data_IF_756113601088
#
_entry.id   IF_756113601088
#
_cell.length_a   1.000
_cell.length_b   1.000
_cell.length_c   1.000
_cell.angle_alpha   90.00
_cell.angle_beta   90.00
_cell.angle_gamma   90.00
#
_symmetry.space_group_name_H-M   'P 1'
#
loop_
_entity.id
_entity.type
_entity.pdbx_description
1 polymer ?
#
# COMPACT_ATOMS: atom_id res chain seq x y z
N UNK A 1 13.05 27.76 50.45
CA UNK A 1 13.06 28.72 49.69
C UNK A 1 13.41 28.27 47.91
N UNK A 2 12.53 28.26 47.20
CA UNK A 2 12.45 27.76 46.07
C UNK A 2 13.25 27.80 44.91
N UNK A 3 13.53 27.02 44.36
CA UNK A 3 14.02 27.26 42.89
C UNK A 3 14.41 25.73 42.04
N UNK A 4 13.22 25.56 41.27
CA UNK A 4 13.35 23.99 40.30
C UNK A 4 13.63 24.98 38.70
N UNK A 5 14.93 24.30 38.52
CA UNK A 5 15.03 24.47 37.65
C UNK A 5 14.55 24.36 36.10
N UNK A 6 13.68 25.09 35.25
CA UNK A 6 12.67 24.62 34.06
C UNK A 6 13.53 23.76 33.13
N UNK A 7 12.87 22.46 32.55
CA UNK A 7 13.49 21.79 31.78
C UNK A 7 12.92 22.69 30.28
N UNK A 8 13.44 23.21 29.42
CA UNK A 8 13.16 23.52 27.88
C UNK A 8 12.89 22.17 27.09
N UNK A 9 11.89 21.17 26.95
CA UNK A 9 11.83 19.89 25.93
C UNK A 9 11.33 20.93 24.95
N UNK A 10 12.03 21.45 23.65
CA UNK A 10 12.58 21.47 22.58
C UNK A 10 11.71 20.46 21.88
N UNK A 11 10.32 20.26 21.27
CA UNK A 11 9.90 18.83 20.90
C UNK A 11 9.32 20.60 19.32
N UNK A 12 10.54 19.92 18.49
CA UNK A 12 10.42 19.99 17.52
C UNK A 12 9.96 18.96 16.58
N UNK A 13 8.39 18.79 16.03
CA UNK A 13 7.91 17.81 16.02
C UNK A 13 8.36 18.06 14.37
N UNK A 14 8.87 17.25 13.81
CA UNK A 14 9.21 16.75 12.25
C UNK A 14 8.13 15.94 12.07
N UNK A 15 7.34 16.47 11.18
CA UNK A 15 6.18 15.76 10.52
C UNK A 15 7.05 14.72 9.23
N UNK A 16 7.52 14.47 10.23
CA UNK A 16 7.95 12.46 9.25
C UNK A 16 6.49 12.20 8.78
N UNK A 17 6.58 12.17 7.38
CA UNK A 17 4.93 11.26 6.98
C UNK A 17 5.46 9.97 6.86
N UNK A 18 4.85 9.30 7.86
CA UNK A 18 5.27 7.97 7.88
C UNK A 18 4.83 6.97 6.52
N UNK A 19 6.00 6.42 6.01
CA UNK A 19 6.04 5.64 4.73
C UNK A 19 4.95 4.82 5.81
N UNK A 20 4.06 4.15 4.95
CA UNK A 20 3.54 3.18 4.90
C UNK A 20 3.63 1.66 4.66
N UNK A 21 4.44 1.40 5.46
CA UNK A 21 5.16 0.26 5.35
C UNK A 21 4.53 -0.86 5.70
N UNK A 22 3.92 -1.61 5.40
CA UNK A 22 3.56 -2.65 6.21
C UNK A 22 4.05 -4.18 6.37
N UNK A 23 5.27 -4.10 5.48
CA UNK A 23 6.70 -4.90 4.85
C UNK A 23 7.83 -3.85 5.30
N UNK A 24 8.48 -4.47 6.14
CA UNK A 24 9.78 -3.38 6.25
C UNK A 24 11.20 -3.48 5.62
N UNK A 25 10.97 -3.94 4.38
CA UNK A 25 11.92 -3.85 3.26
C UNK A 25 12.46 -2.89 3.08
N UNK A 26 13.38 -2.00 3.27
CA UNK A 26 14.41 -0.70 3.06
C UNK A 26 13.96 -0.36 1.88
N UNK A 27 13.52 0.76 1.04
CA UNK A 27 13.39 1.22 0.07
C UNK A 27 14.81 1.44 -1.08
N UNK A 28 16.27 1.42 -0.11
CA UNK A 28 17.21 1.41 -0.84
C UNK A 28 17.34 -0.14 -0.67
N UNK A 29 17.40 -0.88 -1.80
CA UNK A 29 17.32 -2.22 -1.59
C UNK A 29 17.73 -3.23 -3.07
N UNK A 30 18.37 -3.43 -3.71
CA UNK A 30 18.46 -4.34 -4.84
C UNK A 30 17.41 -4.55 -5.54
N UNK A 31 17.40 -3.73 -6.57
CA UNK A 31 15.82 -3.62 -7.37
C UNK A 31 15.90 -4.57 -8.40
N UNK A 32 14.95 -5.68 -8.41
CA UNK A 32 15.30 -6.70 -10.11
C UNK A 32 14.72 -5.54 -10.74
N UNK A 33 13.57 -4.55 -10.96
CA UNK A 33 13.07 -3.52 -11.45
C UNK A 33 13.89 -2.83 -11.02
N UNK A 34 14.33 -1.79 -12.46
CA UNK A 34 14.90 -0.26 -12.01
C UNK A 34 13.91 0.91 -11.94
N UNK A 35 14.14 1.41 -10.54
CA UNK A 35 13.13 2.35 -10.25
C UNK A 35 12.53 3.21 -11.04
N UNK A 36 14.19 3.90 -12.04
CA UNK A 36 13.06 4.41 -13.32
C UNK A 36 12.24 3.48 -14.52
N UNK A 37 11.77 2.55 -14.38
CA UNK A 37 11.20 1.49 -14.44
C UNK A 37 9.55 1.53 -13.99
N UNK A 38 9.57 2.20 -13.36
CA UNK A 38 8.03 2.44 -12.39
C UNK A 38 7.54 3.22 -13.02
N UNK A 39 6.11 3.31 -13.74
CA UNK A 39 5.44 4.81 -14.22
C UNK A 39 4.02 3.88 -13.57
N UNK A 40 3.67 5.15 -13.62
CA UNK A 40 1.71 5.56 -12.58
C UNK A 40 0.90 4.11 -13.33
N UNK A 41 0.27 3.45 -12.10
CA UNK A 41 -0.50 2.36 -12.32
C UNK A 41 -1.95 3.16 -13.22
N UNK A 42 -2.47 4.55 -12.68
CA UNK A 42 -3.51 4.89 -12.67
C UNK A 42 -3.52 5.07 -14.23
N UNK A 43 -4.85 4.69 -14.84
CA UNK A 43 -4.72 4.86 -16.47
C UNK A 43 -5.37 6.27 -16.63
N UNK A 44 -4.81 7.52 -17.76
CA UNK A 44 -5.35 8.50 -18.01
C UNK A 44 -6.85 9.04 -17.98
N UNK A 45 -7.50 8.07 -18.00
CA UNK A 45 -9.08 7.83 -18.01
C UNK A 45 -10.00 7.00 -16.66
N UNK A 46 -9.02 7.52 -15.84
CA UNK A 46 -9.84 6.89 -14.81
C UNK A 46 -10.99 7.49 -14.27
N UNK A 47 -12.15 6.74 -13.61
CA UNK A 47 -13.33 7.44 -13.48
C UNK A 47 -13.36 7.31 -12.43
N UNK A 48 -14.25 8.76 -11.80
CA UNK A 48 -14.19 8.76 -10.37
C UNK A 48 -13.34 9.86 -10.17
N UNK A 49 -11.95 10.37 -10.86
CA UNK A 49 -11.09 11.08 -10.72
C UNK A 49 -11.65 12.75 -9.61
N UNK A 50 -11.24 12.97 -8.84
CA UNK A 50 -11.60 14.28 -8.47
C UNK A 50 -10.42 14.74 -8.73
N UNK A 51 -9.16 14.54 -8.00
CA UNK A 51 -7.89 15.24 -8.01
C UNK A 51 -7.22 14.07 -8.59
N UNK A 52 -6.07 14.39 -8.90
CA UNK A 52 -4.63 13.32 -9.31
C UNK A 52 -3.40 14.02 -8.70
N UNK A 53 -2.31 13.37 -8.33
CA UNK A 53 -1.23 13.88 -8.42
C UNK A 53 -0.10 12.84 -8.01
N UNK A 54 0.81 12.85 -8.88
CA UNK A 54 2.06 11.75 -9.04
C UNK A 54 3.39 12.43 -8.59
N UNK A 55 3.65 12.13 -7.64
CA UNK A 55 5.59 11.78 -7.34
C UNK A 55 6.48 11.06 -7.51
N UNK A 56 7.19 11.69 -8.89
CA UNK A 56 8.09 10.92 -9.51
C UNK A 56 9.20 10.07 -8.76
N UNK A 57 9.75 11.14 -7.46
CA UNK A 57 10.66 10.60 -7.06
C UNK A 57 10.22 9.56 -6.05
N UNK A 58 9.24 9.41 -5.44
CA UNK A 58 8.33 8.45 -4.43
C UNK A 58 8.07 7.77 -4.87
N UNK A 59 7.75 7.55 -6.09
CA UNK A 59 7.08 6.25 -7.28
C UNK A 59 5.41 6.39 -6.37
N UNK A 60 5.05 7.49 -6.04
CA UNK A 60 3.77 7.54 -5.28
C UNK A 60 2.72 8.54 -6.04
N UNK A 61 1.45 7.93 -6.34
CA UNK A 61 0.47 8.16 -6.72
C UNK A 61 -0.42 8.41 -5.72
N UNK A 62 -1.06 10.18 -5.75
CA UNK A 62 -2.43 10.16 -4.98
C UNK A 62 -3.43 10.62 -5.49
N UNK A 63 -4.39 9.52 -5.54
CA UNK A 63 -5.81 9.76 -6.33
C UNK A 63 -7.30 10.29 -4.70
N UNK A 64 -7.84 11.73 -5.78
CA UNK A 64 -8.97 11.57 -4.70
C UNK A 64 -10.23 11.27 -5.23
N UNK A 65 -10.62 10.29 -5.15
CA UNK A 65 -11.80 10.07 -5.57
C UNK A 65 -13.09 10.60 -5.38
N UNK A 66 -12.69 11.16 -4.09
CA UNK A 66 -14.18 12.49 -3.52
C UNK A 66 -13.13 13.43 -3.03
N UNK A 67 -13.53 14.53 -2.41
CA UNK A 67 -13.41 15.62 -1.31
C UNK A 67 -12.83 14.72 -0.34
N UNK A 68 -13.63 13.64 0.32
CA UNK A 68 -13.15 12.81 1.35
C UNK A 68 -12.46 11.42 1.35
N UNK A 69 -12.73 11.13 0.39
CA UNK A 69 -12.04 9.58 0.02
C UNK A 69 -10.82 9.72 -0.50
N UNK A 70 -9.27 9.30 -0.56
CA UNK A 70 -7.89 9.44 -0.87
C UNK A 70 -7.87 8.00 -1.64
N UNK A 71 -6.83 7.74 -2.25
CA UNK A 71 -6.55 6.26 -2.41
C UNK A 71 -4.77 6.74 -2.57
N UNK A 72 -4.02 6.28 -1.69
CA UNK A 72 -2.60 6.59 -2.65
C UNK A 72 -1.99 5.04 -2.84
N UNK A 73 -1.28 4.97 -3.96
CA UNK A 73 -0.05 3.85 -4.43
C UNK A 73 1.04 3.97 -4.10
N UNK A 74 1.66 3.32 -3.59
CA UNK A 74 3.19 3.48 -3.74
C UNK A 74 3.67 2.07 -3.91
N UNK A 75 5.12 2.85 -5.41
CA UNK A 75 5.38 1.35 -6.05
C UNK A 75 6.94 1.30 -5.59
N UNK A 76 7.25 0.46 -5.39
CA UNK A 76 8.80 -0.09 -4.52
C UNK A 76 9.31 -1.27 -5.55
N UNK A 77 10.42 -0.95 -5.95
CA UNK A 77 11.60 -1.49 -6.69
C UNK A 77 12.19 -2.70 -6.34
N UNK A 78 12.17 -3.02 -4.72
CA UNK A 78 12.81 -4.11 -4.95
C UNK A 78 13.20 -5.63 -5.37
N UNK A 79 13.90 -6.45 -4.80
CA UNK A 79 14.07 -7.85 -5.25
C UNK A 79 12.86 -8.76 -5.80
N UNK A 80 11.71 -7.96 -4.65
CA UNK A 80 10.04 -8.21 -5.29
C UNK A 80 9.51 -7.12 -5.58
N UNK A 81 8.56 -6.93 -6.49
CA UNK A 81 7.82 -5.87 -7.17
C UNK A 81 6.58 -5.49 -5.91
N UNK A 82 6.44 -4.38 -5.07
CA UNK A 82 6.07 -4.08 -4.04
C UNK A 82 5.01 -2.82 -4.66
N UNK A 83 3.42 -3.02 -4.37
CA UNK A 83 2.47 -1.76 -4.31
C UNK A 83 1.99 -1.57 -3.41
N UNK A 84 1.84 -1.10 -2.75
CA UNK A 84 1.04 -0.26 -1.64
C UNK A 84 -0.33 0.23 -1.98
N UNK A 85 -1.43 0.16 -1.98
CA UNK A 85 -2.69 0.72 -1.89
C UNK A 85 -2.82 1.54 -0.50
N UNK A 86 -3.11 2.64 -0.19
CA UNK A 86 -3.79 2.70 0.90
C UNK A 86 -5.00 4.02 0.83
N UNK A 87 -6.10 3.30 0.86
CA UNK A 87 -7.83 3.61 0.95
C UNK A 87 -7.85 4.81 2.06
N UNK A 88 -7.82 5.79 2.11
CA UNK A 88 -8.15 6.49 3.45
C UNK A 88 -9.69 7.61 3.47
N UNK A 89 -10.67 7.70 4.31
CA UNK A 89 -11.27 8.41 4.58
C UNK A 89 -10.99 9.34 5.54
N UNK A 90 -10.84 11.01 4.77
CA UNK A 90 -10.35 12.16 5.67
C UNK A 90 -11.63 12.85 6.61
N UNK A 91 -11.92 11.50 7.50
CA UNK A 91 -13.02 12.26 8.62
C UNK A 91 -12.46 11.46 9.66
N UNK A 92 -12.98 12.20 10.79
CA UNK A 92 -12.63 11.91 12.04
C UNK A 92 -13.63 10.61 12.64
N UNK A 93 -14.46 9.74 12.22
CA UNK A 93 -15.30 9.20 12.70
C UNK A 93 -14.82 7.60 12.86
N UNK A 94 -15.55 7.29 14.47
CA UNK A 94 -14.88 5.90 14.44
C UNK A 94 -15.29 4.73 13.01
N UNK A 95 -14.69 3.61 12.55
CA UNK A 95 -14.84 2.65 11.81
C UNK A 95 -16.04 1.96 12.60
N UNK A 96 -17.45 1.92 12.53
CA UNK A 96 -18.50 0.92 12.20
C UNK A 96 -18.11 -0.29 11.37
N UNK A 97 -18.70 -1.33 11.75
CA UNK A 97 -18.52 -2.37 10.80
C UNK A 97 -18.88 -2.44 9.66
N UNK A 98 -19.96 -1.64 9.22
CA UNK A 98 -20.84 -1.15 7.48
C UNK A 98 -19.93 -0.60 7.04
N UNK A 99 -18.86 0.86 7.62
CA UNK A 99 -18.19 1.77 6.99
C UNK A 99 -16.72 0.44 6.64
N UNK A 100 -16.51 -0.04 7.40
CA UNK A 100 -15.35 -0.96 6.98
C UNK A 100 -15.63 -1.99 5.52
N UNK A 101 -17.00 -2.77 5.81
CA UNK A 101 -17.09 -2.97 4.67
C UNK A 101 -17.12 -2.52 3.07
N UNK A 102 -17.73 -1.29 3.57
CA UNK A 102 -18.50 -0.08 2.54
C UNK A 102 -16.70 0.38 1.63
N UNK A 103 -15.58 0.53 2.48
CA UNK A 103 -14.54 0.52 2.02
C UNK A 103 -13.53 -0.71 1.54
N UNK A 104 -13.68 -1.49 1.90
CA UNK A 104 -13.41 -3.14 1.18
C UNK A 104 -13.90 -3.41 0.10
N UNK A 105 -15.38 -2.86 -0.20
CA UNK A 105 -16.08 -3.29 -1.35
C UNK A 105 -15.43 -1.80 -2.03
N UNK A 106 -15.29 -0.63 -1.99
CA UNK A 106 -14.23 0.54 -2.70
C UNK A 106 -13.19 -0.32 -2.97
N UNK A 107 -12.32 -0.52 -2.36
CA UNK A 107 -11.28 -0.92 -2.42
C UNK A 107 -10.78 -1.90 -3.78
N UNK A 108 -12.07 -2.91 -3.83
CA UNK A 108 -12.15 -4.21 -4.88
C UNK A 108 -12.63 -3.34 -5.94
N UNK A 109 -13.32 -2.46 -6.01
CA UNK A 109 -13.94 -1.60 -7.68
C UNK A 109 -12.64 -1.14 -8.00
N UNK A 110 -11.79 -0.16 -7.12
CA UNK A 110 -10.93 0.09 -7.06
C UNK A 110 -9.45 -0.22 -8.08
N UNK A 111 -9.43 -1.29 -7.30
CA UNK A 111 -8.26 -2.55 -7.81
C UNK A 111 -9.19 -3.03 -9.25
N UNK A 112 -10.05 -3.21 -9.16
CA UNK A 112 -10.69 -3.73 -10.60
C UNK A 112 -10.34 -2.99 -11.85
N UNK A 113 -10.77 -1.66 -11.40
CA UNK A 113 -10.61 -0.34 -12.16
C UNK A 113 -9.01 0.16 -13.09
N UNK A 114 -8.09 0.17 -11.56
CA UNK A 114 -6.75 0.27 -11.99
C UNK A 114 -6.29 -0.54 -13.07
N UNK A 115 -6.05 -2.20 -12.97
CA UNK A 115 -5.55 -3.58 -13.57
C UNK A 115 -6.64 -3.71 -14.45
N UNK A 116 -7.44 -3.14 -15.11
CA UNK A 116 -8.28 -3.39 -15.94
C UNK A 116 -7.77 -3.99 -17.13
N UNK A 117 -6.55 -3.45 -17.33
CA UNK A 117 -5.80 -3.89 -18.19
C UNK A 117 -4.85 -4.70 -18.20
N UNK A 118 -5.05 -5.41 -17.12
CA UNK A 118 -3.83 -6.43 -16.65
C UNK A 118 -5.13 -7.75 -15.94
N UNK A 119 -5.24 -8.77 -17.23
CA UNK A 119 -6.04 -9.33 -16.55
C UNK A 119 -6.06 -10.43 -15.60
N UNK A 120 -4.35 -11.10 -15.67
CA UNK A 120 -3.39 -11.52 -14.76
C UNK A 120 -3.33 -11.30 -13.57
N UNK A 121 -3.61 -9.62 -13.13
CA UNK A 121 -4.04 -9.28 -11.47
C UNK A 121 -5.07 -9.24 -11.01
N UNK A 122 -6.05 -8.90 -12.65
CA UNK A 122 -7.94 -9.51 -11.91
C UNK A 122 -7.82 -10.75 -11.91
N UNK A 123 -7.02 -11.90 -12.29
CA UNK A 123 -7.14 -13.34 -12.13
C UNK A 123 -7.00 -13.60 -10.36
N UNK A 124 -5.92 -13.29 -10.30
CA UNK A 124 -5.34 -13.48 -9.39
C UNK A 124 -6.26 -12.74 -7.97
N UNK A 125 -6.68 -11.31 -8.37
CA UNK A 125 -7.84 -10.88 -7.39
C UNK A 125 -9.05 -11.77 -6.74
N UNK A 126 -9.54 -12.13 -7.79
CA UNK A 126 -10.83 -12.87 -7.79
C UNK A 126 -10.48 -14.17 -7.35
N UNK A 127 -9.07 -14.89 -7.02
CA UNK A 127 -8.97 -15.56 -6.36
C UNK A 127 -8.30 -15.57 -4.67
N UNK A 128 -8.35 -14.31 -4.79
CA UNK A 128 -7.66 -14.09 -3.24
C UNK A 128 -8.84 -13.03 -1.89
N UNK A 129 -9.05 -11.71 -3.01
CA UNK A 129 -9.96 -11.09 -2.31
C UNK A 129 -11.13 -11.74 -1.51
N UNK A 130 -12.10 -13.00 -2.06
CA UNK A 130 -12.74 -13.47 -0.76
C UNK A 130 -12.31 -13.87 0.30
N UNK A 131 -11.12 -14.61 0.32
CA UNK A 131 -10.30 -15.17 1.62
C UNK A 131 -9.76 -14.15 2.27
N UNK A 132 -9.19 -13.05 1.87
CA UNK A 132 -9.05 -11.83 2.39
C UNK A 132 -10.39 -10.82 3.37
N UNK A 133 -11.45 -11.40 2.38
CA UNK A 133 -12.60 -10.44 3.49
C UNK A 133 -12.81 -11.38 4.30
N UNK A 134 -12.51 -12.41 4.15
CA UNK A 134 -12.98 -13.90 5.07
C UNK A 134 -12.08 -13.48 6.45
N UNK A 135 -11.26 -13.44 6.14
CA UNK A 135 -9.67 -13.22 7.12
C UNK A 135 -10.20 -11.46 8.13
N UNK A 136 -10.29 -10.58 6.95
CA UNK A 136 -10.58 -8.96 7.59
C UNK A 136 -11.81 -9.46 8.53
N UNK A 137 -12.98 -10.02 8.78
CA UNK A 137 -14.11 -10.16 9.01
C UNK A 137 -14.11 -10.52 10.76
N UNK A 138 -12.75 -11.63 10.65
CA UNK A 138 -12.17 -12.65 12.23
C UNK A 138 -11.17 -11.56 12.73
N UNK A 139 -10.55 -10.28 12.03
CA UNK A 139 -9.72 -9.60 12.79
C UNK A 139 -10.10 -8.76 13.50
N UNK A 140 -9.36 -8.14 14.57
CA UNK A 140 -9.07 -6.77 15.25
C UNK A 140 -8.47 -5.44 14.05
N UNK A 141 -8.84 -4.68 14.32
CA UNK A 141 -8.18 -3.27 14.05
C UNK A 141 -6.93 -3.22 14.22
N UNK A 142 -6.11 -2.95 13.16
CA UNK A 142 -4.51 -2.73 13.39
C UNK A 142 -4.23 -4.25 12.82
N UNK A 143 -4.58 -5.04 12.97
CA UNK A 143 -4.40 -6.36 12.49
C UNK A 143 -3.97 -6.67 11.40
N UNK A 144 -2.51 -7.10 11.02
CA UNK A 144 -2.46 -7.59 9.97
C UNK A 144 -2.58 -8.83 9.10
N UNK A 145 -3.35 -9.06 7.92
CA UNK A 145 -3.40 -10.38 7.06
C UNK A 145 -2.40 -10.67 6.14
N UNK A 146 -1.56 -11.58 6.24
CA UNK A 146 -1.08 -12.10 5.08
C UNK A 146 -1.68 -12.83 4.39
N UNK A 147 -1.96 -13.55 3.27
CA UNK A 147 -2.12 -14.51 2.55
C UNK A 147 -0.98 -14.31 1.10
N UNK A 148 -0.41 -15.48 1.24
CA UNK A 148 0.27 -15.75 -0.03
C UNK A 148 -0.61 -16.65 -0.95
N UNK A 149 -0.11 -16.22 -2.15
CA UNK A 149 -1.11 -16.99 -3.50
C UNK A 149 0.27 -17.06 -4.47
N UNK A 150 0.32 -18.30 -5.28
CA UNK A 150 1.71 -18.20 -5.77
C UNK A 150 2.87 -18.17 -5.70
N UNK A 151 3.34 -17.11 -6.98
CA UNK A 151 4.48 -16.22 -6.60
C UNK A 151 4.00 -14.45 -5.86
N UNK A 152 3.23 -14.64 -5.78
CA UNK A 152 2.35 -13.40 -4.76
C UNK A 152 2.36 -13.63 -3.20
N UNK A 153 2.43 -12.31 -2.46
CA UNK A 153 1.64 -12.30 -1.09
C UNK A 153 0.73 -10.92 -1.04
N UNK A 154 -0.19 -11.09 -0.36
CA UNK A 154 -0.62 -9.94 0.01
C UNK A 154 -1.06 -9.93 1.00
N UNK A 155 -1.08 -8.80 1.67
CA UNK A 155 -1.10 -7.77 3.34
C UNK A 155 -2.22 -6.91 3.22
N UNK A 156 -2.95 -7.13 4.42
CA UNK A 156 -4.40 -6.71 3.93
C UNK A 156 -4.22 -6.05 5.53
N UNK A 157 -4.41 -4.56 6.04
CA UNK A 157 -4.55 -3.99 7.44
C UNK A 157 -5.81 -3.11 7.48
N UNK A 158 -6.86 -3.41 8.18
CA UNK A 158 -7.55 -2.05 8.35
C UNK A 158 -7.99 -1.40 9.72
N UNK A 159 -7.78 -0.69 9.74
CA UNK A 159 -7.13 0.35 10.61
C UNK A 159 -7.49 1.81 11.20
N UNK A 160 -7.39 2.35 12.09
CA UNK A 160 -7.63 3.76 12.28
C UNK A 160 -6.55 4.66 13.09
N UNK A 161 -6.08 5.86 12.08
CA UNK A 161 -5.06 6.07 12.74
C UNK A 161 -5.52 7.99 12.82
N UNK A 162 -4.46 9.01 12.97
CA UNK A 162 -5.09 10.51 13.46
C UNK A 162 -5.41 11.13 11.84
N UNK A 163 -5.40 10.12 10.73
CA UNK A 163 -6.12 11.31 9.65
C UNK A 163 -7.38 10.49 9.67
N UNK A 164 -7.64 9.43 9.97
CA UNK A 164 -9.25 8.78 10.09
C UNK A 164 -8.86 7.21 10.08
N UNK A 165 -10.18 6.78 9.36
CA UNK A 165 -10.22 5.12 8.92
C UNK A 165 -9.23 5.34 7.64
N UNK A 166 -8.46 3.64 7.73
CA UNK A 166 -7.92 3.17 6.79
C UNK A 166 -7.55 1.96 6.12
N UNK A 167 -7.81 1.77 5.03
CA UNK A 167 -7.33 0.37 4.67
C UNK A 167 -6.33 0.60 4.06
N UNK A 168 -4.84 -0.43 3.78
CA UNK A 168 -4.09 -0.90 3.31
C UNK A 168 -3.80 -2.04 2.99
N UNK A 169 -3.64 -2.32 1.94
CA UNK A 169 -3.50 -3.69 0.95
C UNK A 169 -2.10 -3.22 0.15
N UNK A 170 -1.06 -4.17 0.47
CA UNK A 170 0.06 -4.17 -0.06
C UNK A 170 0.34 -5.64 -1.20
N UNK A 171 0.86 -5.80 -1.91
CA UNK A 171 0.61 -6.76 -2.72
C UNK A 171 2.31 -7.15 -3.23
N UNK A 172 3.06 -8.40 -3.71
CA UNK A 172 4.25 -8.50 -3.30
C UNK A 172 4.50 -9.31 -4.50
N UNK A 173 5.14 -8.86 -5.90
CA UNK A 173 5.07 -9.93 -6.78
C UNK A 173 6.77 -10.43 -6.79
N UNK A 174 6.61 -11.57 -6.50
CA UNK A 174 7.73 -12.22 -6.58
C UNK A 174 8.35 -12.60 -8.80
N UNK A 175 9.85 -11.30 -8.86
CA UNK A 175 9.92 -11.38 -10.46
C UNK A 175 11.06 -12.64 -10.38
N UNK A 176 10.69 -13.86 -11.44
CA UNK A 176 11.96 -14.69 -11.60
C UNK A 176 13.05 -13.93 -12.67
N UNK A 177 14.10 -14.33 -12.73
CA UNK A 177 14.92 -13.50 -13.08
C UNK A 177 15.14 -13.53 -14.61
N UNK A 178 14.36 -14.85 -15.55
CA UNK A 178 13.83 -15.05 -16.62
C UNK A 178 13.16 -13.71 -17.63
N UNK A 179 12.34 -13.22 -16.62
CA UNK A 179 11.39 -12.23 -16.77
C UNK A 179 11.88 -10.80 -16.92
N UNK A 180 13.25 -10.11 -16.72
CA UNK A 180 13.39 -9.31 -16.53
C UNK A 180 14.52 -9.14 -18.07
N UNK A 181 13.82 -7.69 -18.35
CA UNK A 181 14.25 -6.88 -19.72
C UNK A 181 15.66 -6.53 -19.40
N UNK A 182 15.75 -6.00 -18.18
CA UNK A 182 16.98 -5.38 -17.62
C UNK A 182 18.09 -5.51 -16.55
N UNK A 183 18.69 -6.82 -15.70
CA UNK A 183 18.87 -7.19 -15.17
C UNK A 183 19.78 -6.18 -14.36
N UNK A 184 19.22 -6.49 -12.73
CA UNK A 184 19.95 -5.61 -11.79
C UNK A 184 21.14 -6.27 -10.48
N UNK A 185 19.99 -7.77 -10.63
CA UNK A 185 20.61 -8.46 -9.58
C UNK A 185 21.18 -10.31 -9.93
N UNK A 186 21.73 -10.72 -9.41
CA UNK A 186 22.51 -12.00 -9.73
C UNK A 186 20.63 -12.58 -8.58
N UNK A 187 20.87 -14.04 -9.17
CA UNK A 187 19.33 -14.52 -8.68
C UNK A 187 19.70 -15.33 -7.12
N UNK A 188 21.10 -15.56 -6.39
CA UNK A 188 21.62 -15.78 -5.47
C UNK A 188 21.54 -14.91 -4.46
N UNK A 189 21.13 -13.90 -4.48
CA UNK A 189 21.18 -12.74 -3.46
C UNK A 189 19.77 -11.95 -3.04
N UNK A 190 18.63 -13.36 -3.66
CA UNK A 190 17.38 -13.30 -3.31
C UNK A 190 16.71 -14.77 -1.90
N UNK A 191 16.75 -14.59 -0.75
CA UNK A 191 16.62 -15.23 -0.18
C UNK A 191 15.21 -15.80 0.07
N UNK A 192 14.33 -15.16 -0.42
CA UNK A 192 12.71 -16.04 -0.25
C UNK A 192 11.78 -15.08 0.88
N UNK A 193 12.45 -15.03 1.84
CA UNK A 193 12.12 -14.76 2.97
C UNK A 193 12.49 -13.28 3.87
N UNK A 194 12.20 -12.78 4.45
CA UNK A 194 12.54 -11.49 5.35
C UNK A 194 11.79 -10.88 5.77
N UNK A 195 11.31 -10.40 7.06
CA UNK A 195 10.89 -10.58 8.36
C UNK A 195 9.91 -10.70 8.90
#
# INVERSE_FOLDING_TARGET
MRSSLLWLSLSGALSLSAQIQLSQNPVSGNCRLSPDSLTPITPLAFPYLYQYEWDPARKLETLWLSPTLRLRIEQRACVRHHITYELRLNRHEPLPQGLTRGLLARLDTVLTLLHRDNPRFLALKDAVWPRLLQQASLRSLGEVIMLPYQEWSFLLQVDEDREGPVIRLETIEYLPSQAIQRPGVPDYMDDGWGP
#
